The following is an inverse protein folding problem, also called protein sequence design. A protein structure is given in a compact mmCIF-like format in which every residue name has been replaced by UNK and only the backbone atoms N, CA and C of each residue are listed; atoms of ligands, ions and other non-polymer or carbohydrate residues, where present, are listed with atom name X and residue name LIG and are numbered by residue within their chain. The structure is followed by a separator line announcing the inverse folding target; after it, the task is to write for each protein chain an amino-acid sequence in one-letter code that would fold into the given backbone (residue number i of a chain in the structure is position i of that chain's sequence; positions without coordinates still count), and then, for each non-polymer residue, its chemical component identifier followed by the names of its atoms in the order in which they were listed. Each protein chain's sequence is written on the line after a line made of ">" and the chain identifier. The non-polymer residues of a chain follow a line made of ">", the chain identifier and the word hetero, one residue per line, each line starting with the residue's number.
data_IF_828976893992
#
_entry.id   IF_828976893992
#
_cell.length_a   1.000
_cell.length_b   1.000
_cell.length_c   1.000
_cell.angle_alpha   90.00
_cell.angle_beta   90.00
_cell.angle_gamma   90.00
#
_symmetry.space_group_name_H-M   'P 1'
#
loop_
_entity.id
_entity.type
_entity.pdbx_description
1 polymer ?
#
# COMPACT_ATOMS: atom_id res chain seq x y z
N UNK A 1 0.14 3.76 -8.51
CA UNK A 1 -0.96 4.85 -8.38
C UNK A 1 -1.65 4.91 -7.09
N UNK A 2 -2.12 6.05 -6.90
CA UNK A 2 -2.78 6.78 -6.01
C UNK A 2 -4.61 6.84 -5.61
N UNK A 3 -5.11 6.39 -5.15
CA UNK A 3 -6.44 7.18 -4.84
C UNK A 3 -6.75 7.24 -3.86
N UNK A 4 -7.78 8.13 -3.41
CA UNK A 4 -8.92 8.30 -2.33
C UNK A 4 -10.35 7.71 -2.38
N UNK A 5 -10.71 7.56 -1.97
CA UNK A 5 -12.16 6.39 -1.72
C UNK A 5 -13.30 7.42 -1.88
N UNK A 6 -13.90 7.45 -3.19
CA UNK A 6 -15.63 8.08 -3.13
C UNK A 6 -16.56 8.23 -2.61
N UNK A 7 -16.74 6.58 -1.92
CA UNK A 7 -17.99 6.46 -1.81
C UNK A 7 -18.31 6.24 -0.28
N UNK A 8 -17.16 6.54 0.39
CA UNK A 8 -17.40 6.97 1.79
C UNK A 8 -18.18 5.96 2.44
N UNK A 9 -18.14 4.55 2.41
CA UNK A 9 -18.97 3.39 2.85
C UNK A 9 -18.40 3.35 4.43
N UNK A 10 -19.02 2.29 5.21
CA UNK A 10 -18.16 1.81 6.46
C UNK A 10 -17.76 1.02 6.00
N UNK A 11 -17.21 0.15 4.97
CA UNK A 11 -16.65 -1.07 4.85
C UNK A 11 -15.38 0.02 3.75
N UNK A 12 -15.21 1.25 3.52
CA UNK A 12 -14.19 1.78 2.90
C UNK A 12 -12.93 1.78 3.62
N UNK A 13 -11.96 2.06 3.07
CA UNK A 13 -10.67 2.80 3.77
C UNK A 13 -10.35 4.28 2.84
N UNK A 14 -9.85 5.05 3.42
CA UNK A 14 -9.69 6.45 3.03
C UNK A 14 -8.60 6.73 1.72
N UNK A 15 -7.60 5.49 1.57
CA UNK A 15 -6.69 6.11 0.27
C UNK A 15 -6.33 4.48 -0.08
N UNK A 16 -5.83 4.28 -1.30
CA UNK A 16 -5.61 3.07 -2.07
C UNK A 16 -4.42 3.84 -2.65
N UNK A 17 -3.22 2.57 -2.47
CA UNK A 17 -1.54 2.64 -3.25
C UNK A 17 -1.46 1.70 -4.03
N UNK A 18 -1.88 1.68 -5.36
CA UNK A 18 -1.27 0.65 -6.15
C UNK A 18 0.03 0.35 -6.97
N UNK A 19 0.61 -0.74 -6.99
CA UNK A 19 2.12 -0.74 -7.41
C UNK A 19 1.97 -2.45 -8.54
N UNK A 20 2.86 -2.40 -9.68
CA UNK A 20 2.85 -3.28 -9.96
C UNK A 20 4.51 -3.76 -10.33
N UNK A 21 4.98 -5.01 -10.53
CA UNK A 21 6.28 -5.59 -10.15
C UNK A 21 6.01 -6.23 -11.81
N UNK A 22 7.34 -6.69 -12.19
CA UNK A 22 6.93 -7.45 -13.10
C UNK A 22 7.30 -9.01 -12.42
N UNK A 23 7.75 -8.98 -10.83
CA UNK A 23 7.58 -10.50 -10.46
C UNK A 23 7.78 -10.04 -9.31
N UNK A 24 7.88 -11.42 -7.85
CA UNK A 24 7.55 -11.47 -6.82
C UNK A 24 8.99 -10.91 -6.39
N UNK A 25 10.46 -10.80 -7.40
CA UNK A 25 11.43 -10.59 -6.59
C UNK A 25 11.28 -9.09 -6.91
N UNK A 26 10.80 -7.84 -7.98
CA UNK A 26 10.79 -6.69 -7.89
C UNK A 26 9.83 -6.27 -6.71
N UNK A 27 8.60 -7.20 -6.20
CA UNK A 27 7.54 -6.53 -5.02
C UNK A 27 8.58 -6.72 -3.65
N UNK A 28 9.85 -7.47 -4.19
CA UNK A 28 10.38 -7.93 -2.18
C UNK A 28 11.07 -6.98 -2.16
N UNK A 29 12.03 -6.69 -3.66
CA UNK A 29 12.68 -5.17 -3.31
C UNK A 29 12.25 -4.33 -3.01
N UNK A 30 11.27 -3.94 -3.22
CA UNK A 30 10.61 -2.69 -3.39
C UNK A 30 10.15 -2.76 -1.39
N UNK A 31 9.64 -4.04 -1.13
CA UNK A 31 9.06 -3.72 -0.04
C UNK A 31 10.10 -3.71 1.52
N UNK A 32 11.57 -4.06 0.58
CA UNK A 32 12.56 -3.59 1.74
C UNK A 32 13.68 -2.90 1.75
N UNK A 33 13.11 -2.05 0.34
CA UNK A 33 14.20 -0.52 0.23
C UNK A 33 14.27 0.52 1.17
N UNK A 34 15.51 0.95 1.11
CA UNK A 34 15.78 1.47 2.63
C UNK A 34 14.97 2.93 2.11
N UNK A 35 14.28 3.29 0.99
CA UNK A 35 13.18 4.20 1.15
C UNK A 35 12.26 4.11 0.85
N UNK A 36 11.82 2.68 1.24
CA UNK A 36 10.32 2.48 1.00
C UNK A 36 10.23 2.53 2.90
N UNK A 37 11.11 1.52 3.67
CA UNK A 37 10.90 1.82 4.97
C UNK A 37 10.39 3.11 5.88
N UNK A 38 10.93 4.36 5.89
CA UNK A 38 10.13 5.24 6.70
C UNK A 38 8.57 5.86 6.11
N UNK A 39 8.29 5.36 4.92
CA UNK A 39 7.22 5.70 4.13
C UNK A 39 6.37 5.11 4.99
N UNK A 40 6.21 3.51 5.19
CA UNK A 40 5.60 2.30 5.68
C UNK A 40 5.36 2.76 7.39
N UNK A 41 6.75 3.31 8.04
CA UNK A 41 6.83 3.51 9.42
C UNK A 41 5.79 5.16 9.75
N UNK A 42 5.73 6.26 8.65
CA UNK A 42 4.61 7.30 9.00
C UNK A 42 3.60 6.42 8.73
N UNK A 43 3.30 5.88 7.47
CA UNK A 43 1.95 5.62 7.32
C UNK A 43 1.62 4.85 8.35
N UNK A 44 2.33 4.01 9.26
CA UNK A 44 1.68 3.37 10.96
C UNK A 44 1.23 3.90 11.76
N UNK A 45 1.89 4.90 11.82
CA UNK A 45 1.64 6.49 12.93
C UNK A 45 0.70 7.11 12.63
N UNK A 46 -0.07 6.85 11.16
CA UNK A 46 -1.29 7.99 11.06
C UNK A 46 -2.51 7.40 10.57
N UNK A 47 -2.40 6.10 9.83
CA UNK A 47 -3.60 4.77 9.93
C UNK A 47 -3.62 4.38 10.90
N UNK A 48 -5.24 4.63 11.49
CA UNK A 48 -6.43 3.71 12.33
C UNK A 48 -5.71 1.98 12.31
N UNK A 49 -6.28 1.99 10.65
CA UNK A 49 -6.11 0.94 9.92
C UNK A 49 -5.11 0.44 8.57
N UNK A 50 -4.96 -0.63 8.07
CA UNK A 50 -4.29 -0.65 6.78
C UNK A 50 -4.29 -2.34 6.24
N UNK A 51 -4.63 -2.23 5.12
CA UNK A 51 -4.87 -3.96 4.70
C UNK A 51 -4.12 -3.37 3.22
N UNK A 52 -3.37 -4.99 3.05
CA UNK A 52 -2.96 -5.28 2.15
C UNK A 52 -3.17 -6.47 1.07
N UNK A 53 -2.86 -6.82 -0.17
CA UNK A 53 -2.95 -7.70 -0.90
C UNK A 53 -2.06 -7.65 -1.84
N UNK A 54 -1.38 -8.85 -1.89
CA UNK A 54 -0.93 -9.00 -3.23
C UNK A 54 -1.03 -10.34 -3.63
N UNK A 55 -1.38 -9.81 -5.49
CA UNK A 55 -1.86 -11.07 -6.29
C UNK A 55 -1.16 -11.30 -7.72
N UNK A 56 -1.29 -12.07 -7.78
CA UNK A 56 -0.61 -12.56 -9.70
C UNK A 56 -1.92 -12.11 -10.60
N UNK A 57 -1.84 -11.90 -11.88
CA UNK A 57 -2.51 -11.84 -12.61
C UNK A 57 -2.44 -12.20 -14.08
#
# INVERSE_FOLDING_TARGET
>A
EVGTDFSQTERSYDVVLTTHFDDRKGLKTYSEHPVHRPVVETLRGLCSSSVVVDYES
#
